data_IF_153800645778
#
_entry.id   IF_153800645778
#
_cell.length_a   1.000
_cell.length_b   1.000
_cell.length_c   1.000
_cell.angle_alpha   90.00
_cell.angle_beta   90.00
_cell.angle_gamma   90.00
#
_symmetry.space_group_name_H-M   'P 1'
#
loop_
_entity.id
_entity.type
_entity.pdbx_description
1 polymer ?
#
# COMPACT_ATOMS: atom_id res chain seq x y z
N UNK A 1 30.05 8.85 -15.47
CA UNK A 1 29.04 8.44 -16.12
C UNK A 1 28.09 9.23 -17.55
N UNK A 2 27.67 8.65 -18.25
CA UNK A 2 26.67 9.92 -19.16
C UNK A 2 25.51 9.28 -18.96
N UNK A 3 24.29 10.28 -18.93
CA UNK A 3 22.56 10.23 -19.13
C UNK A 3 22.24 9.91 -20.41
N UNK A 4 21.73 8.61 -20.59
CA UNK A 4 21.08 7.70 -21.90
C UNK A 4 20.28 8.69 -22.75
N UNK A 5 19.54 10.03 -22.21
CA UNK A 5 18.83 10.60 -22.35
C UNK A 5 19.50 12.15 -22.91
N UNK A 6 19.88 12.96 -22.26
CA UNK A 6 20.70 14.15 -22.32
C UNK A 6 22.27 13.98 -22.69
N UNK A 7 23.17 12.91 -22.23
CA UNK A 7 24.29 13.13 -22.64
C UNK A 7 25.36 13.56 -21.22
N UNK A 8 24.30 14.57 -20.51
CA UNK A 8 24.96 14.85 -19.56
C UNK A 8 25.45 14.21 -18.36
N UNK A 9 26.21 14.84 -17.06
CA UNK A 9 26.24 13.37 -16.09
C UNK A 9 25.00 12.74 -15.68
N UNK A 10 25.52 11.54 -15.37
CA UNK A 10 24.33 10.54 -14.91
C UNK A 10 25.00 9.93 -13.18
N UNK A 11 23.84 10.52 -12.25
CA UNK A 11 24.10 10.10 -11.05
C UNK A 11 24.09 9.33 -10.57
N UNK A 12 22.76 8.12 -11.24
CA UNK A 12 21.63 7.02 -10.97
C UNK A 12 22.30 6.30 -11.94
N UNK A 13 22.32 5.02 -11.75
CA UNK A 13 23.01 3.44 -12.66
C UNK A 13 21.41 2.61 -12.18
N UNK A 14 20.72 2.03 -12.72
CA UNK A 14 19.85 0.66 -12.99
C UNK A 14 20.29 -0.15 -13.13
N UNK A 15 20.62 -1.15 -12.49
CA UNK A 15 21.24 -2.32 -12.83
C UNK A 15 20.51 -3.26 -13.53
N UNK A 16 18.98 -3.63 -12.94
CA UNK A 16 18.03 -4.62 -13.71
C UNK A 16 17.54 -3.92 -15.45
N UNK A 17 18.33 -3.00 -15.45
CA UNK A 17 17.70 -2.51 -17.26
C UNK A 17 18.92 -2.18 -17.58
N UNK A 18 20.25 -1.47 -17.34
CA UNK A 18 21.39 -0.77 -17.91
C UNK A 18 21.24 0.86 -18.09
N UNK A 19 20.02 0.96 -16.94
CA UNK A 19 19.97 2.46 -17.75
C UNK A 19 20.86 3.15 -16.65
N UNK A 20 21.44 4.55 -17.29
CA UNK A 20 22.16 5.57 -16.62
C UNK A 20 21.03 6.79 -16.69
N UNK A 21 21.18 7.73 -15.72
CA UNK A 21 20.29 8.94 -15.80
C UNK A 21 20.56 9.84 -15.13
N UNK A 22 20.49 10.92 -15.21
CA UNK A 22 20.40 12.39 -14.13
C UNK A 22 19.66 12.58 -13.78
N UNK A 23 19.37 12.97 -12.76
CA UNK A 23 18.15 13.51 -11.75
C UNK A 23 16.99 13.51 -12.65
N UNK A 24 17.01 15.04 -13.53
CA UNK A 24 15.95 15.10 -14.24
C UNK A 24 15.13 13.87 -14.61
N UNK A 25 15.66 12.99 -15.56
CA UNK A 25 15.36 12.19 -16.31
C UNK A 25 15.33 10.98 -15.68
N UNK A 26 15.35 10.79 -14.51
CA UNK A 26 15.18 9.73 -13.63
C UNK A 26 13.60 9.79 -12.73
N UNK A 27 13.31 11.22 -12.45
CA UNK A 27 12.16 11.65 -12.15
C UNK A 27 11.50 11.42 -12.90
N UNK A 28 11.47 11.83 -14.27
CA UNK A 28 10.40 11.71 -15.09
C UNK A 28 10.09 9.92 -15.92
N UNK A 29 11.51 9.16 -15.59
CA UNK A 29 11.18 7.72 -15.63
C UNK A 29 10.35 7.14 -14.61
N UNK A 30 10.76 7.80 -13.54
CA UNK A 30 9.63 6.48 -12.31
C UNK A 30 8.45 7.32 -13.00
N UNK A 31 8.11 8.51 -12.70
CA UNK A 31 6.50 8.91 -13.37
C UNK A 31 5.98 8.06 -14.52
N UNK A 32 6.72 8.34 -15.16
CA UNK A 32 6.34 7.11 -16.54
C UNK A 32 6.08 5.89 -16.31
N UNK A 33 6.90 5.07 -15.38
CA UNK A 33 6.51 3.51 -14.79
C UNK A 33 5.64 3.79 -14.67
N UNK A 34 5.28 4.74 -13.62
CA UNK A 34 4.01 4.43 -12.50
C UNK A 34 3.34 4.59 -13.49
N UNK A 35 2.75 5.48 -14.16
CA UNK A 35 1.81 5.54 -15.18
C UNK A 35 1.47 4.41 -16.05
N UNK A 36 2.73 3.70 -16.46
CA UNK A 36 2.67 2.21 -17.54
C UNK A 36 2.22 1.48 -16.35
N UNK A 37 2.16 1.35 -15.34
CA UNK A 37 1.88 0.54 -14.89
C UNK A 37 0.28 0.50 -13.75
N UNK A 38 0.14 1.68 -13.83
CA UNK A 38 -1.67 2.24 -13.76
C UNK A 38 -2.50 1.50 -14.85
N UNK A 39 -1.97 1.80 -16.35
CA UNK A 39 -2.71 1.93 -17.15
C UNK A 39 -2.22 0.10 -18.10
N UNK A 40 -1.25 -0.44 -17.62
CA UNK A 40 -1.14 -1.95 -17.75
C UNK A 40 -2.51 -3.03 -16.88
N UNK A 41 -2.57 -2.23 -15.93
CA UNK A 41 -3.50 -3.15 -14.67
C UNK A 41 -4.87 -2.68 -14.31
N UNK A 42 -4.83 -1.27 -15.98
CA UNK A 42 -6.36 -0.78 -15.55
C UNK A 42 -6.76 -0.10 -14.55
N UNK A 43 -5.63 0.22 -13.53
CA UNK A 43 -6.30 0.67 -12.07
C UNK A 43 -6.99 1.64 -12.00
N UNK A 44 -7.29 2.99 -12.49
CA UNK A 44 -7.96 4.44 -12.61
C UNK A 44 -8.25 4.41 -14.10
N UNK A 45 -9.38 4.80 -14.11
CA UNK A 45 -10.16 5.55 -15.30
C UNK A 45 -10.00 7.27 -15.41
N UNK A 46 -10.76 7.59 -16.58
CA UNK A 46 -10.62 8.94 -16.80
C UNK A 46 -11.60 9.16 -15.59
N UNK A 47 -11.68 10.67 -15.00
CA UNK A 47 -12.74 10.74 -13.96
C UNK A 47 -12.86 10.70 -12.59
N UNK A 48 -12.42 9.18 -12.59
CA UNK A 48 -12.68 8.50 -11.13
C UNK A 48 -11.81 9.27 -10.25
N UNK A 49 -12.26 9.80 -8.93
CA UNK A 49 -12.23 10.07 -7.76
C UNK A 49 -11.08 8.80 -7.02
N UNK A 50 -9.90 9.99 -6.51
CA UNK A 50 -8.77 8.83 -5.99
C UNK A 50 -8.42 9.38 -4.88
N UNK A 51 -8.79 8.06 -3.80
CA UNK A 51 -7.97 8.33 -2.70
C UNK A 51 -6.38 7.69 -2.14
N UNK A 52 -5.86 8.59 -1.81
CA UNK A 52 -4.32 7.67 -1.89
C UNK A 52 -4.36 7.79 0.09
N UNK A 53 -3.88 6.27 0.44
CA UNK A 53 -3.89 6.29 1.94
C UNK A 53 -2.05 6.49 2.29
N UNK A 54 -2.55 7.60 3.32
CA UNK A 54 -0.99 7.77 3.46
C UNK A 54 -0.38 7.82 5.10
N UNK A 55 0.48 7.14 5.24
CA UNK A 55 1.11 6.25 6.47
C UNK A 55 1.72 7.31 7.23
N UNK A 56 2.21 8.64 6.26
CA UNK A 56 3.57 9.52 6.45
C UNK A 56 4.50 9.10 6.01
N UNK A 57 4.95 7.83 6.01
CA UNK A 57 5.79 6.81 5.33
C UNK A 57 6.26 7.43 3.98
N UNK A 58 7.58 7.10 3.80
CA UNK A 58 8.03 7.28 2.16
C UNK A 58 7.25 6.68 1.02
N UNK A 59 6.86 5.64 1.27
CA UNK A 59 6.64 5.16 -0.15
C UNK A 59 5.06 5.73 -0.25
N UNK A 60 3.89 6.04 0.61
CA UNK A 60 2.96 6.58 0.64
C UNK A 60 2.94 8.18 -0.05
N UNK A 61 4.09 8.99 0.81
CA UNK A 61 4.20 10.33 0.21
C UNK A 61 4.88 10.52 -1.22
N UNK A 62 5.76 9.56 -1.65
CA UNK A 62 6.16 9.08 -2.98
C UNK A 62 5.22 9.32 -3.67
N UNK A 63 4.10 8.39 -3.70
CA UNK A 63 2.61 7.61 -4.71
C UNK A 63 1.83 9.16 -4.90
N UNK A 64 1.65 9.74 -3.50
CA UNK A 64 0.60 10.90 -3.53
C UNK A 64 1.41 12.17 -4.43
N UNK A 65 2.60 12.15 -4.31
CA UNK A 65 3.22 12.97 -5.35
C UNK A 65 3.13 12.63 -6.28
N UNK A 66 3.74 11.28 -7.01
CA UNK A 66 3.76 10.44 -8.84
C UNK A 66 2.31 11.20 -9.16
N UNK A 67 1.12 10.73 -8.25
CA UNK A 67 -0.37 10.82 -9.06
C UNK A 67 -0.29 12.41 -9.22
N UNK A 68 -0.55 13.31 -8.51
CA UNK A 68 -0.78 14.56 -8.27
C UNK A 68 0.26 14.80 -9.59
N UNK A 69 1.30 15.00 -9.97
CA UNK A 69 2.22 15.16 -11.29
C UNK A 69 1.64 14.85 -12.27
N UNK A 70 1.01 13.33 -12.21
CA UNK A 70 0.00 12.31 -13.13
C UNK A 70 -0.73 12.88 -13.58
N UNK A 71 -1.80 13.27 -12.84
CA UNK A 71 -3.52 13.32 -13.03
C UNK A 71 -4.12 14.86 -12.62
N UNK A 72 -3.24 15.56 -12.31
CA UNK A 72 -3.06 17.48 -11.83
C UNK A 72 -4.85 17.63 -12.00
N UNK A 73 -5.09 17.66 -13.68
CA UNK A 73 -6.32 18.24 -14.12
C UNK A 73 -7.46 17.34 -14.49
N UNK A 74 -6.91 15.75 -14.33
CA UNK A 74 -8.23 14.81 -15.06
C UNK A 74 -8.68 13.97 -13.96
N UNK A 75 -8.45 13.70 -12.86
CA UNK A 75 -8.80 13.02 -11.74
C UNK A 75 -8.75 13.58 -10.65
N UNK A 76 -9.97 14.05 -10.15
CA UNK A 76 -9.97 14.30 -8.09
C UNK A 76 -8.94 12.87 -7.61
N UNK A 77 -8.07 14.22 -6.72
CA UNK A 77 -7.16 13.62 -5.70
C UNK A 77 -7.59 13.72 -4.32
N UNK A 78 -7.83 12.67 -3.16
CA UNK A 78 -8.00 12.97 -1.95
C UNK A 78 -6.96 12.07 -1.17
N UNK A 79 -6.02 12.63 0.09
CA UNK A 79 -5.50 12.11 1.08
C UNK A 79 -6.42 11.39 1.88
N UNK A 80 -6.16 10.05 2.66
CA UNK A 80 -6.46 9.45 3.77
C UNK A 80 -5.44 8.93 4.53
N UNK A 81 -4.89 10.11 5.58
CA UNK A 81 -4.27 9.15 7.17
C UNK A 81 -5.18 8.86 8.33
N UNK A 82 -4.82 7.70 9.16
CA UNK A 82 -5.31 7.24 9.92
C UNK A 82 -4.50 7.24 10.84
N UNK A 83 -4.47 8.21 11.81
CA UNK A 83 -4.32 8.41 13.37
C UNK A 83 -4.45 7.55 14.59
N UNK A 84 -3.28 6.20 14.32
CA UNK A 84 -4.06 4.84 15.16
C UNK A 84 -3.99 5.02 16.77
N UNK A 85 -3.17 6.16 17.26
CA UNK A 85 -3.41 6.69 18.74
C UNK A 85 -2.28 5.47 19.39
N UNK A 86 -0.96 5.38 17.93
CA UNK A 86 0.44 5.14 18.70
C UNK A 86 1.12 6.06 19.16
N UNK A 87 1.24 6.12 20.74
CA UNK A 87 1.90 7.21 21.09
C UNK A 87 2.48 8.91 20.40
N UNK A 88 3.28 9.25 20.53
CA UNK A 88 4.04 10.22 20.19
C UNK A 88 4.19 9.81 18.26
N UNK A 89 4.31 8.84 17.54
CA UNK A 89 4.48 8.10 16.31
C UNK A 89 3.37 8.72 15.73
N UNK A 90 1.94 8.44 15.74
CA UNK A 90 0.84 8.68 15.15
C UNK A 90 0.74 10.22 15.11
N UNK A 91 0.64 11.03 16.02
CA UNK A 91 1.30 13.09 15.59
C UNK A 91 1.97 13.17 15.19
N UNK A 92 3.55 12.56 14.98
CA UNK A 92 4.29 13.02 14.48
C UNK A 92 4.23 12.68 12.18
N UNK A 93 3.28 11.41 12.39
CA UNK A 93 3.08 10.92 10.84
C UNK A 93 2.07 11.93 10.34
N UNK A 94 1.10 12.12 11.29
CA UNK A 94 -0.23 13.09 10.75
C UNK A 94 0.59 14.46 10.53
N UNK A 95 1.62 14.95 10.63
CA UNK A 95 2.13 16.21 10.75
C UNK A 95 2.67 16.07 9.53
N UNK A 96 3.79 15.10 9.11
CA UNK A 96 4.15 14.88 7.60
C UNK A 96 3.31 14.62 6.48
N UNK A 97 2.31 14.20 6.42
CA UNK A 97 0.98 14.12 5.98
C UNK A 97 0.68 15.53 5.46
N UNK A 98 0.22 16.12 6.16
CA UNK A 98 -0.32 17.53 6.53
C UNK A 98 0.85 18.47 5.64
N UNK A 99 2.24 18.41 5.53
CA UNK A 99 3.08 19.20 5.07
C UNK A 99 2.93 19.09 3.74
N UNK A 100 3.26 17.57 3.26
CA UNK A 100 3.26 17.35 1.37
C UNK A 100 1.59 17.66 1.02
N UNK A 101 0.53 17.00 1.88
CA UNK A 101 -0.29 17.36 1.68
C UNK A 101 -0.51 19.03 1.10
N UNK A 102 -0.80 19.75 1.89
CA UNK A 102 -0.07 20.89 1.46
C UNK A 102 0.57 21.95 0.49
N UNK A 103 1.56 21.29 0.60
CA UNK A 103 2.47 21.44 -0.57
C UNK A 103 2.61 21.20 -1.68
N UNK A 104 1.49 19.85 -1.86
CA UNK A 104 0.85 20.01 -3.01
C UNK A 104 -0.32 20.26 -3.51
N UNK A 105 -1.43 20.74 -2.75
CA UNK A 105 -2.51 21.74 -2.89
C UNK A 105 -3.57 19.81 -3.34
N UNK A 106 -3.50 19.30 -2.05
CA UNK A 106 -4.02 18.08 -2.31
C UNK A 106 -4.90 17.97 -0.95
N UNK A 107 -6.05 17.94 -1.22
CA UNK A 107 -7.51 17.77 0.31
C UNK A 107 -6.98 16.67 1.01
N UNK A 108 -6.67 16.74 2.33
CA UNK A 108 -6.43 15.43 3.27
C UNK A 108 -7.27 15.40 4.39
N UNK A 109 -7.47 14.13 4.57
CA UNK A 109 -8.78 13.55 5.20
C UNK A 109 -7.33 12.94 6.44
N UNK A 110 -7.38 13.37 8.02
CA UNK A 110 -7.16 12.71 8.93
C UNK A 110 -8.36 12.33 9.79
N UNK A 111 -8.02 10.90 10.42
CA UNK A 111 -9.39 9.79 10.87
C UNK A 111 -8.64 9.42 12.20
N UNK A 112 -9.07 9.91 13.07
CA UNK A 112 -8.80 9.48 14.47
C UNK A 112 -9.35 8.70 14.74
N UNK A 113 -8.71 7.41 14.80
CA UNK A 113 -9.46 5.97 15.23
C UNK A 113 -10.06 5.82 16.72
N UNK A 114 -9.58 6.67 18.04
CA UNK A 114 -10.18 7.09 19.03
C UNK A 114 -11.62 7.49 19.35
N UNK A 115 -11.47 8.72 18.40
CA UNK A 115 -12.97 9.38 17.85
C UNK A 115 -13.84 8.53 17.37
N UNK A 116 -13.06 7.79 16.41
CA UNK A 116 -14.54 7.02 15.79
C UNK A 116 -14.66 6.17 15.85
N UNK A 117 -14.06 5.20 16.68
CA UNK A 117 -14.43 3.91 17.16
C UNK A 117 -14.23 3.72 18.77
N UNK A 118 -13.78 4.42 19.19
CA UNK A 118 -13.52 4.69 21.26
C UNK A 118 -12.21 3.54 21.24
N UNK A 119 -11.63 3.34 20.68
CA UNK A 119 -10.30 2.22 20.98
C UNK A 119 -9.11 3.11 20.08
N UNK A 120 -7.89 3.04 20.63
CA UNK A 120 -6.29 2.84 20.09
C UNK A 120 -5.95 1.83 19.67
N UNK A 121 -5.07 1.61 18.92
CA UNK A 121 -3.69 0.49 19.14
C UNK A 121 -3.29 0.38 19.85
N UNK A 122 -2.77 1.37 20.72
CA UNK A 122 -2.55 1.35 22.08
C UNK A 122 -3.03 0.32 23.64
N UNK A 123 -4.16 0.53 22.77
CA UNK A 123 -5.57 0.01 23.88
C UNK A 123 -5.55 -1.56 22.87
N UNK A 124 -5.24 -1.84 22.08
CA UNK A 124 -5.42 -2.89 21.98
C UNK A 124 -4.06 -3.52 22.54
N UNK A 125 -3.24 -3.28 22.21
CA UNK A 125 -1.78 -3.69 22.54
C UNK A 125 -1.85 -3.99 23.57
N UNK A 126 -2.29 -3.85 24.67
CA UNK A 126 -2.01 -3.59 26.51
C UNK A 126 -3.52 -4.67 27.22
N UNK A 127 -4.64 -4.73 26.04
CA UNK A 127 -5.47 -5.65 26.36
C UNK A 127 -5.23 -6.96 26.09
N UNK A 128 -5.01 -8.03 27.14
CA UNK A 128 -4.66 -9.24 27.56
C UNK A 128 -5.55 -10.26 26.81
N UNK A 129 -6.64 -9.67 26.44
CA UNK A 129 -8.15 -10.74 25.56
C UNK A 129 -7.60 -10.91 23.96
N UNK A 130 -6.83 -10.07 23.73
CA UNK A 130 -6.46 -9.65 22.11
C UNK A 130 -5.05 -10.91 21.99
N UNK A 131 -5.46 -12.03 21.71
CA UNK A 131 -4.52 -12.57 21.49
C UNK A 131 -3.73 -12.91 20.13
N UNK A 132 -4.33 -12.17 19.20
CA UNK A 132 -3.81 -12.13 17.94
C UNK A 132 -2.35 -10.95 17.87
N UNK A 133 -1.08 -11.02 16.92
CA UNK A 133 -0.32 -9.99 16.61
C UNK A 133 -0.49 -8.99 16.82
N UNK A 134 -0.71 -7.90 17.27
CA UNK A 134 -0.28 -6.33 17.36
C UNK A 134 -0.39 -5.58 15.76
N UNK A 135 0.49 -6.27 14.99
CA UNK A 135 0.67 -6.21 13.86
C UNK A 135 -0.44 -5.73 12.29
N UNK A 136 -1.01 -7.05 13.10
CA UNK A 136 -2.43 -8.24 12.63
C UNK A 136 -3.57 -7.14 12.86
N UNK A 137 -3.65 -6.71 14.15
CA UNK A 137 -4.83 -6.05 14.36
C UNK A 137 -4.59 -4.83 13.49
N UNK A 138 -3.60 -3.69 13.86
CA UNK A 138 -3.40 -2.62 12.95
C UNK A 138 -3.58 -3.07 11.70
N UNK A 139 -3.31 -4.17 10.64
CA UNK A 139 -3.72 -3.87 9.17
C UNK A 139 -4.99 -4.28 9.35
N UNK A 140 -5.91 -4.86 10.55
CA UNK A 140 -7.49 -4.91 10.30
C UNK A 140 -7.65 -3.86 9.85
N UNK A 141 -7.35 -3.09 11.07
CA UNK A 141 -8.22 -1.77 11.35
C UNK A 141 -8.07 -0.70 10.14
N UNK A 142 -6.90 -0.42 10.05
CA UNK A 142 -6.52 0.13 8.73
C UNK A 142 -7.14 -0.32 7.25
N UNK A 143 -7.32 -1.60 7.39
CA UNK A 143 -7.95 -1.63 5.83
C UNK A 143 -9.43 -1.82 6.20
N UNK A 144 -10.13 -1.71 7.25
CA UNK A 144 -11.74 -1.29 7.52
C UNK A 144 -11.90 0.28 7.55
N UNK A 145 -11.41 0.67 8.26
CA UNK A 145 -10.97 2.25 8.12
C UNK A 145 -10.91 2.86 6.99
N UNK A 146 -9.80 2.44 6.23
CA UNK A 146 -9.64 3.14 4.91
C UNK A 146 -10.60 3.14 4.14
N UNK A 147 -11.38 1.75 3.51
CA UNK A 147 -12.38 1.71 2.99
C UNK A 147 -13.80 2.49 3.44
N UNK A 148 -13.89 2.06 4.44
CA UNK A 148 -15.46 3.04 5.09
C UNK A 148 -15.37 4.18 5.08
N UNK A 149 -14.19 5.28 5.23
CA UNK A 149 -13.97 6.49 4.82
C UNK A 149 -13.68 6.97 3.20
N UNK A 150 -13.18 6.04 2.65
CA UNK A 150 -13.03 6.21 0.79
C UNK A 150 -14.18 5.89 0.61
N UNK A 151 -15.72 5.00 1.16
CA UNK A 151 -16.96 5.25 0.41
C UNK A 151 -17.46 6.25 0.98
N UNK A 152 -17.43 6.64 2.00
CA UNK A 152 -17.89 7.78 2.32
C UNK A 152 -17.40 9.09 1.65
N UNK A 153 -16.31 8.90 1.47
CA UNK A 153 -15.94 10.76 0.44
C UNK A 153 -16.08 10.13 -1.16
N UNK A 154 -16.94 9.16 -1.38
CA UNK A 154 -17.70 9.05 -2.65
C UNK A 154 -16.10 7.96 -3.62
N UNK A 155 -15.08 7.87 -3.31
CA UNK A 155 -13.93 7.83 -3.76
C UNK A 155 -14.08 6.56 -4.77
N UNK A 156 -13.62 5.86 -6.03
CA UNK A 156 -13.50 5.25 -6.90
C UNK A 156 -12.79 4.44 -7.02
N UNK A 157 -11.38 4.91 -6.22
CA UNK A 157 -10.32 3.61 -6.58
C UNK A 157 -9.25 4.23 -5.07
N UNK A 158 -9.41 3.32 -4.32
CA UNK A 158 -7.99 3.92 -2.98
C UNK A 158 -6.67 3.17 -3.59
N UNK A 159 -5.67 3.95 -3.97
CA UNK A 159 -4.36 3.69 -3.86
C UNK A 159 -3.45 3.56 -2.77
N UNK A 160 -2.36 2.70 -2.80
CA UNK A 160 -2.07 2.30 -1.64
C UNK A 160 -0.15 2.32 -2.37
N UNK A 161 0.94 2.81 -1.45
CA UNK A 161 2.40 2.85 -1.56
C UNK A 161 2.92 1.45 -0.76
N UNK A 162 1.72 0.83 -1.66
CA UNK A 162 3.07 -0.60 -1.52
C UNK A 162 4.09 -0.85 -3.06
N UNK A 163 5.75 -1.14 -2.66
CA UNK A 163 6.42 -1.34 -3.69
C UNK A 163 6.89 -2.70 -4.22
N UNK A 164 7.86 -2.38 -5.39
CA UNK A 164 8.07 -3.95 -6.10
C UNK A 164 8.96 -4.64 -4.36
N UNK A 165 8.90 -4.32 -3.74
CA UNK A 165 10.05 -5.37 -2.69
C UNK A 165 8.99 -5.44 -1.92
N UNK A 166 7.97 -4.82 -1.68
CA UNK A 166 7.04 -5.33 -0.44
C UNK A 166 6.34 -6.39 -0.80
N UNK A 167 5.80 -6.37 -2.26
CA UNK A 167 5.02 -7.35 -2.96
C UNK A 167 6.17 -8.70 -2.95
N UNK A 168 6.88 -8.64 -3.51
CA UNK A 168 7.92 -9.69 -3.98
C UNK A 168 8.44 -10.81 -2.36
N UNK A 169 8.47 -9.51 -1.34
CA UNK A 169 8.85 -10.34 0.40
C UNK A 169 7.38 -10.97 0.71
N UNK A 170 5.99 -10.63 0.05
CA UNK A 170 4.80 -11.06 0.33
C UNK A 170 4.44 -12.33 -0.51
N UNK A 171 4.94 -11.78 -1.73
CA UNK A 171 4.58 -13.51 -2.49
C UNK A 171 5.80 -14.42 -1.94
N UNK A 172 6.82 -14.43 -1.69
CA UNK A 172 7.69 -15.20 -1.99
C UNK A 172 7.22 -15.81 -0.17
N UNK A 173 7.39 -15.30 0.80
CA UNK A 173 6.14 -15.57 2.03
C UNK A 173 5.30 -16.52 1.58
N UNK A 174 4.03 -15.95 1.08
CA UNK A 174 3.08 -17.12 0.60
C UNK A 174 3.51 -18.23 -0.11
N UNK A 175 4.09 -18.47 -0.93
CA UNK A 175 4.79 -19.58 -1.67
C UNK A 175 4.94 -20.15 -0.35
N UNK A 176 5.82 -19.94 -0.14
CA UNK A 176 6.81 -20.57 1.08
C UNK A 176 5.77 -21.32 1.95
N UNK A 177 4.86 -20.52 2.56
CA UNK A 177 3.77 -21.18 3.53
C UNK A 177 2.63 -22.08 3.45
N UNK A 178 2.80 -21.78 1.85
CA UNK A 178 1.71 -22.88 1.09
C UNK A 178 0.25 -21.78 1.17
N UNK A 179 0.12 -20.62 1.52
CA UNK A 179 -1.15 -19.92 1.40
C UNK A 179 -1.90 -19.20 0.17
N UNK A 180 -2.16 -20.42 -0.48
CA UNK A 180 -2.86 -20.55 -2.06
C UNK A 180 -3.73 -19.06 -1.97
N UNK A 181 -4.90 -19.05 -1.19
CA UNK A 181 -5.88 -18.44 -0.88
C UNK A 181 -5.18 -16.38 -0.99
N UNK A 182 -4.25 -16.54 -0.61
CA UNK A 182 -3.52 -15.36 -0.86
C UNK A 182 -2.94 -15.05 -1.92
N UNK A 183 -2.46 -16.04 -2.42
CA UNK A 183 -1.77 -15.84 -3.76
C UNK A 183 -3.15 -15.20 -4.78
N UNK A 184 -3.95 -15.53 -4.39
CA UNK A 184 -4.97 -15.32 -5.43
C UNK A 184 -5.56 -14.54 -5.37
N UNK A 185 -5.67 -14.09 -4.20
CA UNK A 185 -6.26 -12.67 -3.81
C UNK A 185 -5.35 -11.35 -3.80
N UNK A 186 -3.85 -11.42 -3.69
CA UNK A 186 -3.36 -10.13 -4.26
C UNK A 186 -2.60 -10.35 -5.90
N UNK A 187 -2.04 -8.91 -5.86
CA UNK A 187 -2.02 -8.57 -7.29
C UNK A 187 -1.66 -6.93 -7.07
N UNK A 188 -2.05 -6.26 -8.15
CA UNK A 188 -1.54 -4.71 -8.43
C UNK A 188 -2.96 -3.92 -8.49
N UNK A 189 -4.28 -4.89 -8.63
CA UNK A 189 -5.34 -4.00 -8.94
C UNK A 189 -6.39 -5.35 -8.20
N UNK A 190 -6.73 -4.78 -7.35
CA UNK A 190 -8.16 -5.47 -6.81
C UNK A 190 -9.61 -4.40 -6.99
N UNK A 191 -10.59 -5.18 -8.17
CA UNK A 191 -11.87 -4.35 -8.32
C UNK A 191 -12.33 -4.93 -7.38
N UNK A 192 -13.25 -3.76 -6.92
CA UNK A 192 -14.66 -3.89 -6.16
C UNK A 192 -15.76 -5.35 -6.75
N UNK A 193 -15.35 -5.81 -5.33
CA UNK A 193 -16.40 -7.13 -5.69
C UNK A 193 -17.65 -7.13 -5.01
N UNK A 194 -18.05 -5.74 -4.45
CA UNK A 194 -19.04 -5.82 -3.50
C UNK A 194 -19.33 -4.07 -3.51
N UNK A 195 -20.50 -3.57 -3.28
CA UNK A 195 -21.30 -2.15 -3.56
C UNK A 195 -20.26 -1.29 -2.05
N UNK A 196 -20.31 -2.25 -1.07
CA UNK A 196 -19.20 -1.81 0.07
C UNK A 196 -18.15 -1.67 0.25
N UNK A 197 -16.98 -2.42 -1.02
CA UNK A 197 -15.60 -2.65 -1.00
C UNK A 197 -15.26 -1.59 -2.14
N UNK A 198 -14.65 -0.81 -1.72
CA UNK A 198 -13.50 0.23 -2.44
C UNK A 198 -12.38 -0.49 -3.32
N UNK A 199 -12.55 -0.31 -4.99
CA UNK A 199 -11.19 -1.23 -5.46
C UNK A 199 -10.00 -0.57 -5.02
N UNK A 200 -9.35 -1.23 -4.80
CA UNK A 200 -7.55 -1.20 -4.46
C UNK A 200 -6.37 -1.03 -5.28
N UNK A 201 -5.64 -0.15 -6.40
CA UNK A 201 -4.89 0.24 -6.63
C UNK A 201 -2.88 -0.02 -6.03
N UNK A 202 -2.59 -0.50 -6.65
CA UNK A 202 -0.45 -0.18 -6.05
C UNK A 202 -0.15 0.26 -7.18
N UNK A 203 -0.49 1.85 -7.56
CA UNK A 203 0.37 1.94 -8.53
C UNK A 203 1.83 2.04 -8.43
N UNK A 204 2.54 1.58 -7.27
CA UNK A 204 4.11 1.55 -7.30
C UNK A 204 4.85 0.05 -7.05
N UNK A 205 3.87 -1.12 -7.96
CA UNK A 205 3.77 -2.32 -7.54
C UNK A 205 5.10 -2.79 -8.79
N UNK A 206 5.77 -1.94 -9.61
CA UNK A 206 6.44 -2.26 -10.28
C UNK A 206 7.52 -1.39 -10.28
N UNK A 207 8.25 -0.50 -9.01
CA UNK A 207 8.88 0.19 -8.71
C UNK A 207 9.31 0.03 -7.34
N UNK A 208 11.08 -0.32 -7.43
CA UNK A 208 11.26 -0.52 -6.03
C UNK A 208 11.67 0.48 -4.98
N UNK A 209 11.80 -0.10 -3.60
CA UNK A 209 11.78 0.41 -2.48
C UNK A 209 13.38 1.77 -2.71
N UNK A 210 14.54 1.47 -3.19
CA UNK A 210 15.42 2.13 -3.84
C UNK A 210 14.75 3.06 -4.55
N UNK A 211 14.33 3.16 -5.55
CA UNK A 211 13.34 3.92 -6.63
C UNK A 211 12.62 5.02 -5.78
N UNK A 212 11.93 4.58 -5.01
CA UNK A 212 11.04 5.27 -4.16
C UNK A 212 12.00 6.03 -3.76
N UNK A 213 13.02 5.93 -2.59
CA UNK A 213 13.41 6.69 -1.61
C UNK A 213 14.46 7.84 -2.61
N UNK A 214 15.00 7.37 -4.11
CA UNK A 214 15.50 8.46 -4.57
C UNK A 214 14.77 9.06 -5.53
N UNK A 215 13.58 8.93 -5.68
CA UNK A 215 12.37 9.62 -6.17
C UNK A 215 12.24 10.73 -4.95
N UNK A 216 11.82 10.45 -3.68
CA UNK A 216 11.54 10.98 -2.65
C UNK A 216 12.67 12.24 -2.50
N UNK A 217 13.69 11.68 -2.34
CA UNK A 217 14.83 12.82 -2.24
C UNK A 217 15.17 13.78 -3.53
N UNK A 218 15.01 13.59 -4.85
CA UNK A 218 15.17 14.63 -5.40
C UNK A 218 14.52 14.98 -5.48
N UNK A 219 12.77 15.09 -5.08
CA UNK A 219 11.39 16.21 -5.03
C UNK A 219 12.06 16.55 -3.35
N UNK A 220 12.47 16.58 -2.88
CA UNK A 220 12.89 16.82 -1.72
C UNK A 220 11.04 16.25 -0.46
N UNK A 221 11.13 15.50 -0.94
CA UNK A 221 9.28 14.84 -0.59
C UNK A 221 9.90 14.52 1.37
N UNK A 222 9.44 15.06 2.22
CA UNK A 222 8.77 15.29 3.24
C UNK A 222 8.10 13.87 3.91
N UNK A 223 8.97 13.03 4.64
CA UNK A 223 8.38 11.82 5.20
C UNK A 223 8.75 11.88 6.92
N UNK A 224 8.09 10.85 7.50
CA UNK A 224 8.03 10.12 8.62
C UNK A 224 9.83 9.38 8.61
N UNK A 225 10.86 9.36 9.11
CA UNK A 225 12.02 8.79 9.35
C UNK A 225 12.25 7.53 10.72
N UNK A 226 11.67 8.41 11.69
CA UNK A 226 11.13 7.35 12.73
C UNK A 226 10.41 5.95 12.39
N UNK A 227 10.95 4.62 12.79
CA UNK A 227 10.24 3.63 12.47
C UNK A 227 8.80 3.66 13.62
N UNK A 228 8.01 2.41 13.31
CA UNK A 228 6.99 2.40 14.38
C UNK A 228 7.69 1.42 15.13
N UNK A 229 6.95 1.82 16.23
CA UNK A 229 7.31 1.32 17.78
C UNK A 229 7.51 -0.02 17.87
N UNK A 230 6.11 -0.68 17.26
CA UNK A 230 5.87 -2.05 17.44
C UNK A 230 6.42 -2.64 16.01
N UNK A 231 6.59 -2.40 15.04
CA UNK A 231 7.99 -2.59 14.15
C UNK A 231 8.98 -3.58 14.97
N UNK A 232 8.73 -4.59 15.62
CA UNK A 232 9.93 -5.51 16.15
C UNK A 232 9.69 -6.67 15.77
N UNK A 233 10.63 -7.22 14.33
CA UNK A 233 11.03 -8.78 13.80
C UNK A 233 9.94 -8.75 13.24
N UNK A 234 9.53 -8.48 12.28
CA UNK A 234 8.67 -8.44 11.22
C UNK A 234 9.44 -9.86 10.19
N UNK A 235 8.52 -10.98 10.29
CA UNK A 235 9.24 -11.92 8.94
C UNK A 235 9.54 -11.54 7.69
N UNK A 236 8.77 -10.07 7.68
CA UNK A 236 8.51 -9.48 6.03
C UNK A 236 9.96 -9.06 5.50
N UNK A 237 11.08 -8.93 7.24
CA UNK A 237 12.45 -8.29 6.91
C UNK A 237 13.45 -9.62 6.33
N UNK A 238 13.28 -10.74 6.75
CA UNK A 238 14.21 -12.04 6.00
C UNK A 238 13.87 -11.98 4.77
N UNK A 239 12.23 -12.50 4.37
CA UNK A 239 12.08 -12.13 3.40
C UNK A 239 12.07 -11.01 2.13
N UNK A 240 12.31 -10.32 2.42
CA UNK A 240 13.13 -8.80 1.85
C UNK A 240 15.23 -9.20 1.68
N UNK A 241 15.52 -9.39 3.04
CA UNK A 241 16.62 -10.03 2.29
C UNK A 241 16.91 -10.95 1.31
N UNK A 242 16.63 -12.00 1.88
CA UNK A 242 16.71 -12.96 0.60
C UNK A 242 16.35 -12.44 -1.31
N UNK A 243 15.30 -11.38 -1.24
CA UNK A 243 14.85 -11.17 -2.21
C UNK A 243 15.72 -9.96 -2.91
N UNK A 244 16.45 -9.58 -1.88
CA UNK A 244 17.72 -8.23 -2.09
C UNK A 244 19.04 -9.30 -2.75
N UNK A 245 19.33 -10.24 -1.70
CA UNK A 245 20.37 -10.98 -2.61
C UNK A 245 20.16 -11.66 -3.96
N UNK A 246 19.33 -12.33 -3.93
CA UNK A 246 18.37 -12.43 -5.27
C UNK A 246 18.66 -11.41 -6.47
N UNK A 247 18.48 -10.29 -5.82
CA UNK A 247 18.48 -9.13 -7.07
C UNK A 247 20.26 -8.41 -6.92
N UNK A 248 20.82 -8.79 -6.21
CA UNK A 248 22.17 -8.19 -6.33
C UNK A 248 22.95 -9.70 -7.18
N UNK A 249 22.60 -10.67 -7.14
CA UNK A 249 23.29 -11.81 -7.79
C UNK A 249 22.65 -11.49 -9.25
N UNK A 250 21.39 -11.39 -9.84
CA UNK A 250 20.55 -11.23 -10.84
C UNK A 250 19.70 -10.05 -10.99
N UNK A 251 20.15 -9.23 -11.19
CA UNK A 251 19.48 -7.76 -11.73
C UNK A 251 18.21 -7.95 -12.36
N UNK A 252 17.32 -7.46 -11.81
CA UNK A 252 15.66 -7.86 -12.72
C UNK A 252 15.30 -8.92 -11.89
N UNK A 253 15.60 -9.48 -11.15
CA UNK A 253 15.15 -11.09 -10.19
C UNK A 253 13.55 -10.74 -9.86
N UNK A 254 13.91 -9.46 -8.95
CA UNK A 254 12.10 -9.25 -8.36
C UNK A 254 11.41 -9.04 -8.86
N UNK A 255 11.61 -8.13 -10.36
CA UNK A 255 10.64 -7.65 -11.08
C UNK A 255 10.26 -8.55 -12.48
N UNK A 256 10.82 -9.71 -12.56
CA UNK A 256 10.65 -10.83 -12.96
C UNK A 256 9.47 -11.92 -12.98
N UNK A 257 9.83 -11.99 -11.16
CA UNK A 257 9.07 -12.71 -10.05
C UNK A 257 7.78 -12.56 -10.04
N UNK A 258 7.63 -10.97 -9.80
CA UNK A 258 6.04 -10.22 -10.11
C UNK A 258 5.91 -10.45 -11.33
N UNK A 259 6.27 -10.04 -12.33
CA UNK A 259 5.31 -9.92 -13.98
C UNK A 259 5.10 -11.47 -13.63
N UNK A 260 5.87 -12.29 -13.87
CA UNK A 260 5.38 -13.73 -13.75
C UNK A 260 4.31 -14.24 -12.98
N UNK A 261 4.63 -14.16 -11.79
CA UNK A 261 3.33 -14.34 -10.84
C UNK A 261 2.28 -13.61 -11.41
N UNK A 262 1.80 -12.82 -11.72
CA UNK A 262 0.74 -11.76 -12.21
C UNK A 262 -0.08 -12.64 -13.82
N UNK A 263 1.04 -13.07 -14.62
CA UNK A 263 0.91 -12.94 -15.79
C UNK A 263 0.26 -14.72 -16.04
N UNK A 264 1.37 -15.46 -15.52
CA UNK A 264 1.46 -17.30 -15.03
C UNK A 264 0.86 -17.43 -14.24
N UNK A 265 1.64 -17.58 -12.59
CA UNK A 265 1.35 -17.85 -11.30
C UNK A 265 0.23 -17.80 -11.07
N UNK A 266 -0.77 -16.80 -10.64
CA UNK A 266 -1.58 -16.51 -10.44
C UNK A 266 -2.91 -17.07 -11.10
N UNK A 267 -2.68 -17.21 -12.40
CA UNK A 267 -3.51 -17.98 -13.01
C UNK A 267 -4.55 -19.47 -12.82
N UNK A 268 -2.62 -19.82 -13.06
CA UNK A 268 -2.18 -21.38 -12.57
C UNK A 268 -3.58 -21.55 -11.04
N UNK A 269 -3.12 -21.07 -9.88
CA UNK A 269 -3.39 -20.67 -8.42
C UNK A 269 -5.01 -20.90 -8.78
N UNK A 270 -5.60 -20.21 -9.54
CA UNK A 270 -7.25 -19.78 -9.06
C UNK A 270 -7.56 -21.48 -10.33
N UNK A 271 -6.95 -21.31 -10.95
CA UNK A 271 -7.42 -22.77 -11.53
C UNK A 271 -7.30 -23.75 -10.54
N UNK A 272 -6.86 -23.93 -9.73
CA UNK A 272 -6.46 -24.96 -8.95
C UNK A 272 -7.25 -24.89 -7.80
N UNK A 273 -7.93 -24.03 -7.61
CA UNK A 273 -8.99 -23.44 -6.13
C UNK A 273 -10.14 -23.08 -6.63
N UNK A 274 -10.98 -23.69 -7.89
CA UNK A 274 -12.23 -23.08 -8.48
C UNK A 274 -13.25 -23.62 -7.03
N UNK A 275 -13.30 -24.53 -6.17
CA UNK A 275 -14.43 -25.24 -5.39
C UNK A 275 -14.09 -24.51 -4.35
N UNK A 276 -13.64 -23.54 -3.34
CA UNK A 276 -13.78 -22.82 -2.61
C UNK A 276 -13.88 -21.41 -2.52
N UNK A 277 -14.57 -20.42 -3.38
CA UNK A 277 -15.41 -19.03 -3.42
C UNK A 277 -16.36 -19.57 -2.15
N UNK A 278 -15.88 -19.00 -1.24
CA UNK A 278 -16.97 -18.45 0.16
C UNK A 278 -17.74 -17.54 -0.55
N UNK A 279 -19.11 -17.49 -0.24
CA UNK A 279 -20.71 -16.52 -0.05
C UNK A 279 -19.99 -15.59 0.13
N UNK A 280 -19.94 -14.00 -0.36
CA UNK A 280 -19.79 -12.89 0.18
C UNK A 280 -21.29 -12.65 1.31
N UNK A 281 -20.95 -12.72 2.80
CA UNK A 281 -22.26 -12.29 3.40
C UNK A 281 -21.74 -10.58 3.83
N UNK A 282 -22.95 -9.70 4.15
CA UNK A 282 -22.92 -8.72 4.95
C UNK A 282 -22.80 -8.69 6.48
N UNK A 283 -22.12 -7.88 7.30
CA UNK A 283 -21.84 -7.59 9.01
C UNK A 283 -23.23 -7.61 9.56
N UNK A 284 -23.74 -8.28 10.45
CA UNK A 284 -25.27 -7.84 11.23
C UNK A 284 -25.55 -6.61 12.14
N UNK A 285 -23.92 -5.81 12.39
CA UNK A 285 -23.39 -4.68 12.93
C UNK A 285 -23.31 -3.40 12.23
N UNK A 286 -22.35 -3.57 10.97
CA UNK A 286 -22.08 -2.56 10.07
C UNK A 286 -22.50 -2.43 8.44
N UNK A 287 -23.02 -3.50 8.60
CA UNK A 287 -23.44 -3.79 6.97
C UNK A 287 -22.01 -3.95 5.95
N UNK A 288 -21.25 -3.86 6.47
CA UNK A 288 -19.70 -4.53 5.72
C UNK A 288 -19.43 -5.74 5.55
N UNK A 289 -18.76 -5.94 4.26
CA UNK A 289 -18.98 -7.19 3.95
C UNK A 289 -17.46 -8.11 4.79
N UNK A 290 -18.22 -9.34 4.10
CA UNK A 290 -17.37 -10.27 5.81
C UNK A 290 -17.82 -12.01 5.29
N UNK A 291 -17.18 -13.20 5.55
CA UNK A 291 -17.13 -14.35 5.62
C UNK A 291 -18.06 -15.33 6.66
N UNK A 292 -18.34 -14.03 7.66
CA UNK A 292 -19.25 -14.37 9.02
C UNK A 292 -19.97 -13.47 9.39
N UNK A 293 -21.40 -13.59 10.38
CA UNK A 293 -22.31 -13.06 10.64
C UNK A 293 -21.76 -11.82 11.18
N UNK A 294 -20.95 -11.60 12.05
CA UNK A 294 -19.65 -10.50 12.34
C UNK A 294 -18.43 -9.98 11.98
N UNK A 295 -18.13 -8.91 11.39
CA UNK A 295 -16.73 -8.59 10.52
C UNK A 295 -15.79 -8.75 11.38
N UNK A 296 -14.79 -9.20 11.38
CA UNK A 296 -13.47 -9.29 11.92
C UNK A 296 -13.42 -7.77 12.68
N UNK A 297 -13.74 -6.83 12.61
CA UNK A 297 -13.14 -5.21 13.00
C UNK A 297 -14.50 -5.21 13.75
N UNK A 298 -15.70 -5.70 13.39
CA UNK A 298 -16.72 -5.25 14.44
C UNK A 298 -16.41 -6.12 15.77
N UNK A 299 -16.22 -7.50 15.78
CA UNK A 299 -15.54 -8.72 16.48
C UNK A 299 -14.37 -7.96 17.72
N UNK A 300 -13.56 -7.25 16.78
CA UNK A 300 -12.68 -6.60 17.65
C UNK A 300 -12.76 -5.38 18.80
N UNK A 301 -13.51 -4.55 17.55
CA UNK A 301 -14.47 -3.58 18.79
C UNK A 301 -15.65 -4.01 19.93
N UNK A 302 -15.92 -4.93 19.86
CA UNK A 302 -16.50 -5.42 20.69
C UNK A 302 -15.78 -5.75 21.86
N UNK A 303 -14.45 -6.32 21.75
CA UNK A 303 -13.80 -6.65 22.87
C UNK A 303 -13.14 -5.59 23.85
N UNK A 304 -12.87 -4.38 22.52
CA UNK A 304 -12.57 -3.26 23.23
C UNK A 304 -13.73 -2.41 23.73
N UNK A 305 -14.57 -3.07 24.11
CA UNK A 305 -16.01 -2.33 24.37
C UNK A 305 -16.05 -3.32 26.06
N UNK A 306 -15.39 -4.20 26.12
CA UNK A 306 -15.50 -4.98 27.42
C UNK A 306 -17.14 -6.09 27.02
N UNK A 307 -17.66 -5.86 25.97
CA UNK A 307 -19.13 -6.79 25.76
C UNK A 307 -18.96 -8.42 25.27
N UNK A 308 -17.89 -8.81 25.64
CA UNK A 308 -17.26 -10.20 25.28
C UNK A 308 -15.96 -10.93 26.14
#
# INVERSE_FOLDING_TARGET
MKCKICKETANIKLDYCGLKLCKPHFIEYIQKRAKRTIKRYQMVRREDKIAVALSGGKDSQTLIHILKQLYMDSNPLIGIHIDLGIDNYSQESAKFVRILCDELEVPVQIINIEKEYNFTIDMVKNNKKIKRPICSNCGLVKRYVLNAFAKKFGVNVLATGHVLDDEVSILLSNLVNGNFEQLIRGGPFLPSTDVSMIARAKPLYEISELETTLYAHFNNISFIGTPCPYDVNATVSSYKEITNKLEENQPGSRYLLLRNYVKIYKKAFKTYNIEKQQEILHCNVCGGPTIRNVCAFCSLRKKMEGNE
#
